data_IF_312665328000
#
_entry.id   IF_312665328000
#
_cell.length_a   1.000
_cell.length_b   1.000
_cell.length_c   1.000
_cell.angle_alpha   90.00
_cell.angle_beta   90.00
_cell.angle_gamma   90.00
#
_symmetry.space_group_name_H-M   'P 1'
#
loop_
_entity.id
_entity.type
_entity.pdbx_description
1 polymer ?
#
# COMPACT_ATOMS: atom_id res chain seq x y z
N UNK A 1 -1.81 10.11 44.87
CA UNK A 1 -0.95 10.52 46.09
C UNK A 1 0.45 10.79 45.42
N UNK A 2 0.52 11.89 44.83
CA UNK A 2 2.26 12.65 44.28
C UNK A 2 1.99 13.33 43.46
N UNK A 3 1.42 14.83 44.25
CA UNK A 3 2.41 16.10 44.49
C UNK A 3 2.20 16.74 43.00
N UNK A 4 1.44 17.86 43.01
CA UNK A 4 1.25 19.32 42.40
C UNK A 4 2.74 20.09 42.86
N UNK A 5 3.55 20.61 42.69
CA UNK A 5 4.66 21.38 42.60
C UNK A 5 4.20 23.02 42.55
N UNK A 6 3.59 23.66 43.30
CA UNK A 6 2.83 24.85 43.27
C UNK A 6 4.09 25.72 43.59
N UNK A 7 4.15 26.32 42.36
CA UNK A 7 5.50 27.67 42.20
C UNK A 7 4.81 29.22 43.10
N UNK A 8 5.51 29.13 43.76
CA UNK A 8 5.72 30.54 44.76
C UNK A 8 6.15 31.96 43.78
N UNK A 9 5.15 32.86 43.55
CA UNK A 9 5.51 34.39 44.04
C UNK A 9 5.12 35.15 45.18
N UNK A 10 6.70 35.77 45.06
CA UNK A 10 7.00 36.93 46.43
C UNK A 10 6.31 38.28 45.96
N UNK A 11 5.59 38.48 46.48
CA UNK A 11 5.00 39.97 45.93
C UNK A 11 5.91 40.67 46.98
N UNK A 12 6.72 41.69 47.36
CA UNK A 12 7.35 42.72 48.39
C UNK A 12 6.82 43.97 48.51
N UNK A 13 5.50 43.93 49.38
CA UNK A 13 5.07 44.87 49.97
C UNK A 13 6.32 45.97 50.95
N UNK A 14 7.08 46.49 50.76
CA UNK A 14 7.72 47.42 51.79
C UNK A 14 6.98 48.40 52.54
N UNK A 15 6.51 48.00 53.87
CA UNK A 15 5.86 48.74 55.04
C UNK A 15 6.55 48.11 56.15
N UNK A 16 7.16 49.56 56.53
CA UNK A 16 8.58 49.05 58.05
C UNK A 16 7.45 49.39 58.99
N UNK A 17 6.67 47.93 59.31
CA UNK A 17 6.71 47.25 60.24
C UNK A 17 6.99 46.07 60.66
N UNK A 18 7.90 45.64 61.93
CA UNK A 18 8.73 44.77 62.73
C UNK A 18 8.12 43.40 62.77
N UNK A 19 6.81 43.32 62.25
CA UNK A 19 6.26 42.04 61.84
C UNK A 19 5.59 41.37 60.54
N UNK A 20 6.44 40.83 59.73
CA UNK A 20 5.98 40.53 58.63
C UNK A 20 4.90 39.36 58.51
N UNK A 21 3.94 39.53 58.98
CA UNK A 21 2.89 38.23 59.10
C UNK A 21 2.59 37.97 56.74
N UNK A 22 3.10 37.31 56.19
CA UNK A 22 2.68 36.37 55.38
C UNK A 22 1.12 35.96 54.85
N UNK A 23 0.44 36.67 54.64
CA UNK A 23 -0.74 36.78 54.32
C UNK A 23 -1.02 35.78 53.34
N UNK A 24 -1.21 33.97 53.41
CA UNK A 24 -1.44 33.39 52.51
C UNK A 24 -2.52 33.42 51.47
N UNK A 25 -2.59 34.41 51.03
CA UNK A 25 -4.12 34.50 49.75
C UNK A 25 -3.94 33.52 48.95
N UNK A 26 -4.94 32.24 49.72
CA UNK A 26 -5.42 31.43 48.74
C UNK A 26 -6.45 31.44 47.80
N UNK A 27 -6.16 32.54 47.07
CA UNK A 27 -7.08 32.75 45.13
C UNK A 27 -6.27 31.77 44.68
N UNK A 28 -7.50 31.38 43.59
CA UNK A 28 -6.77 30.44 41.91
C UNK A 28 -5.56 31.84 41.27
N UNK A 29 -4.66 31.44 40.89
CA UNK A 29 -4.01 32.36 39.99
C UNK A 29 -4.32 32.92 38.75
N UNK A 30 -4.14 33.69 38.77
CA UNK A 30 -4.75 34.46 37.37
C UNK A 30 -5.34 34.01 36.12
N UNK A 31 -3.97 32.90 35.64
CA UNK A 31 -4.23 32.30 34.34
C UNK A 31 -5.08 31.50 34.98
N UNK A 32 -5.40 30.57 36.00
CA UNK A 32 -6.40 29.53 36.19
C UNK A 32 -7.60 30.13 36.06
N UNK A 33 -8.04 31.79 36.26
CA UNK A 33 -9.12 32.14 36.48
C UNK A 33 -9.47 32.47 34.83
N UNK A 34 -8.62 32.92 34.06
CA UNK A 34 -8.48 33.37 32.89
C UNK A 34 -8.63 31.55 31.91
N UNK A 35 -7.70 30.77 32.21
CA UNK A 35 -8.07 29.06 31.51
C UNK A 35 -10.08 28.91 32.37
N UNK A 36 -10.36 28.82 33.16
CA UNK A 36 -11.68 28.92 33.66
C UNK A 36 -12.82 29.75 32.40
N UNK A 37 -12.30 30.35 32.34
CA UNK A 37 -13.15 31.27 30.87
C UNK A 37 -13.13 30.54 30.03
N UNK A 38 -12.06 30.14 29.54
CA UNK A 38 -11.89 29.42 28.15
C UNK A 38 -13.12 28.04 28.05
N UNK A 39 -12.74 27.43 29.16
CA UNK A 39 -13.56 26.17 29.59
C UNK A 39 -14.89 26.69 29.61
N UNK A 40 -15.20 27.53 29.88
CA UNK A 40 -16.77 28.14 30.46
C UNK A 40 -17.48 28.76 28.77
N UNK A 41 -16.28 29.24 28.27
CA UNK A 41 -16.89 29.77 26.64
C UNK A 41 -17.76 28.77 26.26
N UNK A 42 -19.23 29.49 25.73
CA UNK A 42 -20.49 28.26 24.89
C UNK A 42 -20.42 29.49 23.34
N UNK A 43 -19.95 30.37 23.12
CA UNK A 43 -20.06 31.02 21.93
C UNK A 43 -19.08 31.38 21.69
N UNK A 44 -18.91 32.11 20.19
CA UNK A 44 -17.72 32.32 19.77
C UNK A 44 -17.18 33.79 20.01
N UNK A 45 -17.77 34.63 20.87
CA UNK A 45 -17.53 36.45 21.06
C UNK A 45 -17.10 35.61 22.66
N UNK A 46 -17.30 34.80 23.56
CA UNK A 46 -17.10 34.58 24.74
C UNK A 46 -15.63 33.77 24.56
N UNK A 47 -15.21 32.83 23.60
CA UNK A 47 -14.16 32.04 23.28
C UNK A 47 -13.18 33.39 23.12
N UNK A 48 -13.54 33.98 21.92
CA UNK A 48 -12.43 34.74 21.79
C UNK A 48 -12.01 35.94 22.80
N UNK A 49 -13.23 36.17 23.51
CA UNK A 49 -12.59 37.12 24.69
C UNK A 49 -11.80 36.44 25.53
N UNK A 50 -12.08 35.28 25.96
CA UNK A 50 -11.26 34.40 26.72
C UNK A 50 -9.72 34.10 26.47
N UNK A 51 -9.66 33.77 25.24
CA UNK A 51 -8.44 33.46 24.37
C UNK A 51 -7.68 34.77 24.49
N UNK A 52 -8.27 35.73 24.30
CA UNK A 52 -7.75 37.52 23.66
C UNK A 52 -7.25 37.95 25.25
N UNK A 53 -7.89 36.84 26.28
CA UNK A 53 -7.68 37.94 27.54
C UNK A 53 -5.95 37.79 28.41
N UNK A 54 -4.77 39.04 28.47
CA UNK A 54 -3.67 39.03 28.33
C UNK A 54 -3.33 37.96 29.92
N UNK A 55 -4.34 37.74 30.52
CA UNK A 55 -3.86 36.87 31.72
C UNK A 55 -3.77 35.66 31.70
N UNK A 56 -4.09 35.28 30.49
CA UNK A 56 -4.04 33.69 29.88
C UNK A 56 -2.62 33.65 29.46
N UNK A 57 -2.07 34.28 28.52
CA UNK A 57 -0.67 34.20 28.39
C UNK A 57 -0.05 33.47 27.17
N UNK A 58 -1.01 33.55 26.33
CA UNK A 58 -0.55 32.62 25.06
C UNK A 58 -0.06 33.83 24.12
N UNK A 59 0.43 33.19 23.07
CA UNK A 59 1.10 33.46 21.94
C UNK A 59 0.24 33.65 20.91
N UNK A 60 -0.29 35.16 20.35
CA UNK A 60 -1.18 35.36 19.54
C UNK A 60 -0.42 35.91 18.40
N UNK A 61 0.66 35.57 17.93
CA UNK A 61 1.10 36.41 17.20
C UNK A 61 0.55 36.20 15.57
N UNK A 62 0.51 34.63 15.28
CA UNK A 62 -0.14 34.80 14.08
C UNK A 62 -1.79 34.69 14.13
N UNK A 63 -2.52 34.05 15.35
CA UNK A 63 -3.41 34.58 15.56
C UNK A 63 -4.26 36.43 14.81
N UNK A 64 -3.34 37.56 15.24
CA UNK A 64 -3.62 38.71 15.16
C UNK A 64 -3.32 39.15 13.81
N UNK A 65 -2.59 38.47 13.07
CA UNK A 65 -2.75 38.51 11.35
C UNK A 65 -3.66 38.07 10.89
N UNK A 66 -4.48 37.48 11.37
CA UNK A 66 -5.74 36.93 11.17
C UNK A 66 -7.41 37.94 10.90
N UNK A 67 -7.91 37.72 9.58
CA UNK A 67 -8.97 38.83 9.44
C UNK A 67 -10.30 38.25 10.13
N UNK A 68 -10.78 39.11 11.06
CA UNK A 68 -11.94 38.73 11.93
C UNK A 68 -12.74 37.70 11.59
N UNK A 69 -13.04 37.78 10.50
CA UNK A 69 -14.08 36.19 9.78
C UNK A 69 -13.03 34.86 10.36
N UNK A 70 -11.48 35.37 9.98
CA UNK A 70 -10.82 33.99 10.48
C UNK A 70 -10.51 33.79 12.04
N UNK A 71 -10.63 34.85 12.77
CA UNK A 71 -10.32 34.66 14.14
C UNK A 71 -11.89 33.92 14.57
N UNK A 72 -12.99 34.43 14.30
CA UNK A 72 -14.17 33.68 14.21
C UNK A 72 -13.87 32.12 14.07
N UNK A 73 -13.32 31.70 12.68
CA UNK A 73 -13.33 30.32 12.45
C UNK A 73 -12.52 29.72 13.54
N UNK A 74 -11.10 30.26 13.88
CA UNK A 74 -10.35 29.84 14.69
C UNK A 74 -11.43 29.55 16.26
N UNK A 75 -11.51 30.51 17.13
CA UNK A 75 -12.98 30.58 18.29
C UNK A 75 -13.68 29.67 17.86
N UNK A 76 -14.39 29.13 16.70
CA UNK A 76 -15.14 28.64 16.55
C UNK A 76 -14.86 27.03 16.57
N UNK A 77 -13.70 26.52 15.98
CA UNK A 77 -12.89 25.32 15.81
C UNK A 77 -12.08 25.13 17.21
N UNK A 78 -11.74 26.08 17.96
CA UNK A 78 -11.45 25.55 19.69
C UNK A 78 -12.66 25.52 20.46
N UNK A 79 -13.83 25.64 20.07
CA UNK A 79 -14.91 25.37 20.86
C UNK A 79 -15.59 23.75 20.57
N UNK A 80 -15.21 23.98 19.10
CA UNK A 80 -15.97 22.13 18.63
C UNK A 80 -14.90 20.93 18.77
N UNK A 81 -13.25 21.41 19.14
CA UNK A 81 -12.41 20.63 19.44
C UNK A 81 -12.04 20.83 20.84
N UNK A 82 -12.91 21.72 21.55
CA UNK A 82 -12.53 21.65 23.53
C UNK A 82 -12.95 19.96 23.49
N UNK A 83 -12.07 20.01 24.69
CA UNK A 83 -11.77 18.40 25.00
C UNK A 83 -12.75 18.19 26.72
N UNK A 84 -14.22 16.91 26.08
CA UNK A 84 -15.48 17.37 27.01
C UNK A 84 -14.98 17.24 28.53
N UNK A 85 -13.63 16.87 29.04
CA UNK A 85 -13.31 17.75 30.38
C UNK A 85 -12.82 19.34 30.64
N UNK A 86 -12.64 19.64 29.60
CA UNK A 86 -11.99 20.86 29.43
C UNK A 86 -10.16 20.76 28.90
N UNK A 87 -9.68 21.61 28.20
CA UNK A 87 -8.19 22.32 28.33
C UNK A 87 -7.89 21.86 29.89
N UNK A 88 -7.20 21.25 29.64
CA UNK A 88 -6.43 20.85 31.36
C UNK A 88 -4.98 21.81 31.36
N UNK A 89 -4.45 22.99 30.79
CA UNK A 89 -3.88 23.85 31.11
C UNK A 89 -3.80 24.97 29.69
N UNK A 90 -3.40 25.76 29.86
CA UNK A 90 -2.90 27.28 29.03
C UNK A 90 -1.82 26.46 28.07
N UNK A 91 -0.83 25.53 28.03
CA UNK A 91 -0.39 24.89 27.21
C UNK A 91 -0.89 24.05 26.30
N UNK A 92 -2.04 23.22 26.79
CA UNK A 92 -2.91 23.12 25.37
C UNK A 92 -3.66 23.63 25.53
N UNK A 93 -4.17 24.95 25.52
CA UNK A 93 -4.96 26.07 25.00
C UNK A 93 -4.51 26.28 23.82
N UNK A 94 -2.71 26.95 24.16
CA UNK A 94 -1.66 27.33 23.32
C UNK A 94 -1.77 26.22 22.15
N UNK A 95 -1.93 24.79 22.07
CA UNK A 95 -1.56 23.94 21.04
C UNK A 95 -2.50 23.73 20.23
N UNK A 96 -3.94 23.91 20.85
CA UNK A 96 -5.21 23.66 19.89
C UNK A 96 -5.25 25.32 19.31
N UNK A 97 -4.87 26.34 19.82
CA UNK A 97 -4.76 27.35 19.04
C UNK A 97 -4.17 27.57 18.03
N UNK A 98 -2.47 27.18 17.94
CA UNK A 98 -1.93 27.05 17.05
C UNK A 98 -2.70 26.24 16.21
N UNK A 99 -3.26 24.76 16.31
CA UNK A 99 -3.44 24.33 15.51
C UNK A 99 -4.93 24.62 14.82
N UNK A 100 -5.50 25.52 15.54
CA UNK A 100 -6.58 25.74 14.74
C UNK A 100 -6.40 27.08 13.46
N UNK A 101 -5.63 28.12 14.06
CA UNK A 101 -4.90 29.12 13.22
C UNK A 101 -4.22 28.38 11.58
N UNK A 102 -3.65 27.67 12.17
CA UNK A 102 -2.94 26.47 11.07
C UNK A 102 -4.04 25.72 10.11
N UNK A 103 -5.13 25.09 10.64
CA UNK A 103 -5.85 25.08 9.33
C UNK A 103 -6.86 26.22 9.00
N UNK A 104 -7.25 26.71 9.34
CA UNK A 104 -7.89 28.30 9.21
C UNK A 104 -7.63 28.86 7.76
N UNK A 105 -5.84 29.04 7.97
CA UNK A 105 -5.21 29.37 6.90
C UNK A 105 -5.00 28.45 6.20
N UNK A 106 -4.87 27.35 6.46
CA UNK A 106 -4.69 25.89 5.20
C UNK A 106 -5.97 25.96 4.26
N UNK A 107 -7.03 25.87 5.06
CA UNK A 107 -7.71 26.04 4.15
C UNK A 107 -8.64 26.81 3.64
N UNK A 108 -8.27 28.23 3.66
CA UNK A 108 -8.46 29.66 3.33
C UNK A 108 -7.59 29.62 1.98
N UNK A 109 -6.27 28.68 1.97
CA UNK A 109 -5.57 28.56 0.52
C UNK A 109 -6.00 27.73 -0.46
N UNK A 110 -6.62 26.50 -0.03
CA UNK A 110 -7.69 25.46 -0.52
C UNK A 110 -8.78 26.02 -1.33
N UNK A 111 -9.36 26.98 -0.51
CA UNK A 111 -10.13 27.71 -1.01
C UNK A 111 -9.91 29.26 -2.25
N UNK A 112 -8.81 29.62 -1.80
CA UNK A 112 -8.12 30.26 -2.49
C UNK A 112 -7.64 29.58 -4.23
N UNK A 113 -7.17 28.50 -3.86
CA UNK A 113 -6.61 27.96 -5.26
C UNK A 113 -7.13 28.33 -6.55
N UNK A 114 -6.73 28.68 -7.48
CA UNK A 114 -7.02 28.56 -9.01
C UNK A 114 -5.93 27.65 -9.78
N UNK A 115 -4.88 27.06 -9.44
CA UNK A 115 -4.11 26.16 -10.60
C UNK A 115 -3.93 24.47 -9.74
N UNK A 116 -3.99 23.97 -10.05
CA UNK A 116 -3.26 22.73 -9.53
C UNK A 116 -2.24 22.53 -8.56
N UNK A 117 -1.09 23.62 -9.35
CA UNK A 117 -0.07 23.74 -8.21
C UNK A 117 -0.21 24.34 -7.32
N UNK A 118 -1.66 25.26 -7.19
CA UNK A 118 -1.90 26.23 -5.72
C UNK A 118 -2.56 24.91 -4.94
N UNK A 119 -3.40 24.43 -5.54
CA UNK A 119 -4.51 22.83 -4.72
C UNK A 119 -2.88 22.17 -4.08
N UNK A 120 -2.13 21.43 -4.92
CA UNK A 120 -1.39 20.87 -4.60
C UNK A 120 -0.63 20.93 -3.26
N UNK A 121 -0.05 22.36 -3.47
CA UNK A 121 0.61 22.97 -2.36
C UNK A 121 -0.09 23.54 -1.00
N UNK A 122 -1.42 23.59 -1.16
CA UNK A 122 -2.42 23.53 -0.16
C UNK A 122 -2.79 22.32 0.40
N UNK A 123 -3.30 21.68 -0.15
CA UNK A 123 -3.91 20.64 0.56
C UNK A 123 -2.42 19.38 1.20
N UNK A 124 -1.38 19.66 0.30
CA UNK A 124 0.12 18.56 0.49
C UNK A 124 0.81 19.66 2.01
N UNK A 125 0.53 20.74 2.14
CA UNK A 125 0.61 21.22 3.10
C UNK A 125 0.62 20.73 4.70
N UNK A 126 1.42 19.96 5.46
CA UNK A 126 1.01 19.12 6.93
C UNK A 126 0.44 20.31 7.80
N UNK A 127 0.31 21.09 8.04
CA UNK A 127 -0.81 22.13 9.01
C UNK A 127 -1.70 21.99 8.71
N UNK A 128 -2.61 22.06 7.15
CA UNK A 128 -4.25 21.29 7.20
C UNK A 128 -4.24 19.93 7.96
N UNK A 129 -3.49 19.48 8.14
CA UNK A 129 -4.05 18.24 8.87
C UNK A 129 -4.60 17.05 7.89
N UNK A 130 -4.56 17.37 6.93
CA UNK A 130 -5.48 15.87 5.89
C UNK A 130 -4.13 14.46 5.99
N UNK A 131 -4.88 13.44 5.78
CA UNK A 131 -4.58 12.18 5.85
C UNK A 131 -3.96 12.19 4.38
N UNK A 132 -3.14 11.95 3.95
CA UNK A 132 -2.42 12.00 2.49
C UNK A 132 -1.97 10.64 2.39
N UNK A 133 -2.46 9.64 3.39
CA UNK A 133 -1.73 8.16 3.53
C UNK A 133 -1.89 7.49 1.51
N UNK A 134 -3.45 7.26 1.71
CA UNK A 134 -4.01 7.08 -0.02
C UNK A 134 -3.52 7.67 -0.98
N UNK A 135 -3.35 9.69 -0.97
CA UNK A 135 -3.06 10.02 -2.41
C UNK A 135 -1.76 9.90 -2.45
N UNK A 136 -0.34 9.64 -1.15
CA UNK A 136 0.97 10.08 -1.60
C UNK A 136 1.58 8.38 -2.10
N UNK A 137 0.34 7.47 -2.46
CA UNK A 137 0.42 6.23 -3.18
C UNK A 137 0.60 6.29 -4.81
N UNK A 138 -0.20 7.46 -4.97
CA UNK A 138 -0.37 7.89 -6.24
C UNK A 138 0.70 8.63 -7.22
N UNK A 139 0.90 8.30 -8.75
CA UNK A 139 1.30 8.62 -9.79
C UNK A 139 1.56 10.07 -9.26
N UNK A 140 2.73 11.46 -10.15
CA UNK A 140 2.53 12.36 -9.65
C UNK A 140 1.37 13.16 -10.63
N UNK A 141 1.59 12.49 -11.91
CA UNK A 141 -0.01 12.26 -12.63
C UNK A 141 -1.10 12.56 -12.18
N UNK A 142 -1.39 11.36 -11.91
CA UNK A 142 -3.00 11.50 -11.32
C UNK A 142 -2.98 12.16 -9.68
N UNK A 143 -1.93 12.84 -9.21
CA UNK A 143 -2.10 13.55 -7.76
C UNK A 143 -2.77 14.60 -8.89
N UNK A 144 -1.76 15.09 -10.02
CA UNK A 144 -2.27 16.64 -10.22
C UNK A 144 -3.86 16.51 -10.93
N UNK A 145 -4.24 15.37 -11.13
CA UNK A 145 -5.91 15.15 -11.70
C UNK A 145 -6.45 14.53 -10.26
N UNK A 146 -6.66 14.65 -9.56
CA UNK A 146 -6.82 14.69 -8.06
C UNK A 146 -7.00 16.32 -7.84
N UNK A 147 -5.66 16.99 -7.71
CA UNK A 147 -6.20 18.47 -7.35
C UNK A 147 -7.27 18.95 -8.81
N UNK A 148 -6.75 18.99 -9.59
CA UNK A 148 -8.14 19.11 -10.62
C UNK A 148 -9.07 18.86 -10.27
N UNK A 149 -9.32 17.31 -9.69
CA UNK A 149 -11.15 17.56 -9.14
C UNK A 149 -11.10 18.16 -8.27
N UNK A 150 -10.76 18.56 -7.49
CA UNK A 150 -11.16 19.02 -6.28
C UNK A 150 -11.31 20.82 -6.35
N UNK A 151 -10.75 21.65 -7.58
CA UNK A 151 -11.12 22.23 -8.12
C UNK A 151 -12.31 22.56 -8.89
N UNK A 152 -12.38 21.62 -9.54
CA UNK A 152 -13.32 21.31 -9.96
C UNK A 152 -15.20 21.55 -9.48
N UNK A 153 -14.97 20.86 -8.70
CA UNK A 153 -15.97 20.08 -7.38
C UNK A 153 -15.93 21.18 -6.21
N UNK A 154 -15.73 21.76 -6.15
CA UNK A 154 -14.84 22.83 -5.21
C UNK A 154 -16.39 23.65 -4.99
N UNK A 155 -17.26 23.48 -3.85
CA UNK A 155 -18.42 24.38 -3.81
C UNK A 155 -18.27 25.45 -3.91
N UNK A 156 -19.29 26.59 -4.45
CA UNK A 156 -19.34 27.67 -4.48
C UNK A 156 -18.71 28.85 -3.47
N UNK A 157 -19.17 28.15 -2.23
CA UNK A 157 -18.74 29.16 -1.17
C UNK A 157 -17.17 28.81 -0.68
N UNK A 158 -16.52 27.97 -1.86
CA UNK A 158 -15.99 26.90 -0.76
C UNK A 158 -15.90 25.46 0.05
N UNK A 159 -14.68 25.00 0.44
CA UNK A 159 -14.97 24.15 0.99
C UNK A 159 -14.90 24.58 2.69
N UNK A 160 -16.10 24.25 3.16
CA UNK A 160 -16.82 24.98 4.92
C UNK A 160 -15.88 24.23 5.73
N UNK A 161 -15.08 22.99 5.76
CA UNK A 161 -14.46 22.91 6.96
C UNK A 161 -13.03 21.88 6.35
N UNK A 162 -12.26 21.53 6.67
CA UNK A 162 -10.72 20.28 6.74
C UNK A 162 -11.48 18.98 6.70
N UNK A 163 -12.79 19.04 7.04
CA UNK A 163 -13.06 17.63 6.86
C UNK A 163 -13.96 17.49 5.86
N UNK A 164 -14.36 18.82 5.00
CA UNK A 164 -15.11 18.38 3.64
C UNK A 164 -14.10 18.48 2.72
N UNK A 165 -12.81 19.11 3.14
CA UNK A 165 -11.77 18.68 1.89
C UNK A 165 -10.94 17.10 1.90
N UNK A 166 -10.86 16.65 3.47
CA UNK A 166 -10.46 15.40 3.34
C UNK A 166 -11.83 14.41 2.65
N UNK A 167 -12.95 14.95 2.88
CA UNK A 167 -13.95 14.05 2.08
C UNK A 167 -14.16 14.05 0.30
N UNK A 168 -13.59 14.95 0.14
CA UNK A 168 -13.30 15.36 -1.17
C UNK A 168 -12.36 14.68 -1.86
N UNK A 169 -11.12 15.06 -1.05
CA UNK A 169 -9.90 13.81 -1.64
C UNK A 169 -10.13 12.60 -1.17
N UNK A 170 -10.67 12.16 -0.56
CA UNK A 170 -11.01 10.69 -0.22
C UNK A 170 -11.85 9.91 -1.89
N UNK A 171 -12.76 11.08 -1.65
CA UNK A 171 -13.40 10.56 -2.74
C UNK A 171 -12.77 10.68 -4.34
N UNK A 172 -12.05 11.62 -4.80
CA UNK A 172 -11.32 11.65 -5.74
C UNK A 172 -10.16 11.02 -5.93
N UNK A 173 -9.43 10.68 -4.77
CA UNK A 173 -8.36 9.66 -4.83
C UNK A 173 -9.06 8.19 -5.31
N UNK A 174 -10.07 7.72 -4.91
CA UNK A 174 -10.81 6.70 -5.06
C UNK A 174 -11.48 6.71 -7.14
N UNK A 175 -11.65 7.94 -6.90
CA UNK A 175 -12.23 7.94 -8.96
C UNK A 175 -11.45 8.09 -9.60
N UNK A 176 -10.28 8.73 -9.36
CA UNK A 176 -9.07 9.32 -10.49
C UNK A 176 -8.42 7.71 -11.11
N UNK A 177 -8.56 8.05 -12.65
CA UNK A 177 -7.26 7.20 -13.03
C UNK A 177 -6.27 7.24 -13.12
N UNK A 178 -5.72 6.33 -12.02
CA UNK A 178 -4.05 6.59 -12.09
C UNK A 178 -3.09 5.55 -13.34
N UNK A 179 -2.94 5.95 -14.74
CA UNK A 179 -2.66 4.83 -15.58
C UNK A 179 -0.87 3.85 -15.15
N UNK A 180 -0.46 4.51 -13.60
CA UNK A 180 0.69 3.41 -13.20
C UNK A 180 0.17 2.60 -12.38
N UNK A 181 -0.83 2.85 -12.13
CA UNK A 181 -1.63 2.03 -11.08
C UNK A 181 -3.37 1.56 -11.67
N UNK A 182 -3.23 0.25 -12.15
CA UNK A 182 -4.65 -0.31 -12.66
C UNK A 182 -5.28 -1.52 -12.09
N UNK A 183 -6.84 -0.83 -11.55
CA UNK A 183 -7.81 -1.79 -10.98
C UNK A 183 -8.09 -2.71 -11.89
N UNK A 184 -8.74 -3.94 -11.50
CA UNK A 184 -9.38 -5.30 -11.97
C UNK A 184 -10.17 -5.87 -11.15
N UNK A 185 -11.61 -5.96 -10.91
CA UNK A 185 -12.40 -6.64 -10.24
C UNK A 185 -13.25 -7.77 -11.09
N UNK A 186 -12.71 -9.19 -10.49
CA UNK A 186 -13.77 -9.98 -11.22
C UNK A 186 -15.26 -9.97 -11.40
N UNK A 187 -16.02 -9.37 -12.61
CA UNK A 187 -17.58 -9.35 -12.88
C UNK A 187 -17.27 -8.04 -13.00
N UNK A 188 -16.86 -7.07 -12.79
CA UNK A 188 -16.84 -5.86 -13.08
C UNK A 188 -17.45 -5.59 -14.44
N UNK A 189 -18.46 -4.35 -14.96
CA UNK A 189 -19.07 -3.98 -16.37
C UNK A 189 -19.09 -2.75 -16.32
N UNK A 190 -18.03 -2.13 -17.44
CA UNK A 190 -18.10 -0.68 -18.08
C UNK A 190 -17.14 0.24 -17.22
N UNK A 191 -16.02 -0.52 -16.37
CA UNK A 191 -14.82 0.56 -15.29
C UNK A 191 -14.07 0.74 -16.13
N UNK A 192 -13.60 1.94 -15.61
CA UNK A 192 -12.34 2.57 -16.35
C UNK A 192 -10.94 2.37 -15.64
N UNK A 193 -10.61 1.46 -14.50
CA UNK A 193 -9.65 1.16 -14.01
C UNK A 193 -8.91 1.86 -12.94
N UNK A 194 -10.02 3.01 -12.11
CA UNK A 194 -9.48 3.50 -11.17
C UNK A 194 -10.32 2.07 -9.94
N UNK A 195 -9.98 3.09 -8.66
CA UNK A 195 -10.37 1.73 -7.45
C UNK A 195 -12.03 2.05 -7.12
N UNK A 196 -12.48 3.02 -7.95
CA UNK A 196 -14.05 3.25 -7.55
C UNK A 196 -14.79 2.56 -9.04
N UNK A 197 -14.04 2.08 -9.81
CA UNK A 197 -14.79 1.70 -11.11
C UNK A 197 -13.35 0.74 -11.60
N UNK A 198 -13.14 -0.13 -11.09
CA UNK A 198 -12.24 -1.32 -11.50
C UNK A 198 -12.69 -1.69 -13.10
N UNK A 199 -11.34 -2.07 -13.95
CA UNK A 199 -12.02 -3.08 -14.85
C UNK A 199 -12.44 -4.34 -15.03
N UNK A 200 -12.79 -5.22 -15.84
CA UNK A 200 -13.93 -6.25 -15.30
C UNK A 200 -12.98 -7.80 -15.43
N UNK A 201 -11.74 -7.65 -16.34
CA UNK A 201 -10.66 -8.40 -17.10
C UNK A 201 -9.08 -8.30 -17.13
N UNK A 202 -8.74 -8.87 -16.30
CA UNK A 202 -7.02 -8.54 -16.67
C UNK A 202 -6.69 -8.35 -17.72
N UNK A 203 -7.14 -8.43 -19.16
CA UNK A 203 -6.72 -8.06 -20.44
C UNK A 203 -7.01 -6.47 -20.45
N UNK A 204 -7.98 -5.49 -20.21
CA UNK A 204 -7.99 -4.55 -19.99
C UNK A 204 -7.31 -3.74 -18.94
N UNK A 205 -7.32 -4.29 -18.18
CA UNK A 205 -6.11 -3.90 -16.69
C UNK A 205 -4.62 -3.54 -18.17
N UNK A 206 -4.05 -4.56 -18.69
CA UNK A 206 -2.96 -4.77 -19.44
C UNK A 206 -2.72 -4.05 -20.62
N UNK A 207 -4.18 -3.54 -21.11
CA UNK A 207 -3.95 -2.84 -22.28
C UNK A 207 -4.40 -1.06 -21.35
N UNK A 208 -4.63 -1.16 -20.41
CA UNK A 208 -4.70 0.47 -19.99
C UNK A 208 -3.56 0.77 -19.20
N UNK A 209 -2.98 0.14 -18.17
CA UNK A 209 -1.74 0.74 -17.66
C UNK A 209 -0.89 0.80 -18.16
N UNK A 210 0.33 2.14 -17.77
CA UNK A 210 1.68 2.20 -18.48
C UNK A 210 2.70 1.50 -18.47
N UNK A 211 3.42 1.09 -19.38
CA UNK A 211 4.31 0.47 -19.05
C UNK A 211 5.67 0.88 -18.06
N UNK A 212 5.63 0.16 -17.69
CA UNK A 212 6.64 -0.07 -16.00
C UNK A 212 5.02 0.13 -14.67
N UNK A 213 4.46 0.46 -15.13
CA UNK A 213 3.12 0.19 -14.03
C UNK A 213 2.48 -0.86 -13.42
N UNK A 214 1.57 -1.08 -12.60
CA UNK A 214 1.43 -2.11 -11.72
C UNK A 214 -0.47 -2.72 -12.45
N UNK A 215 -0.68 -3.83 -12.69
CA UNK A 215 -1.97 -4.42 -12.83
C UNK A 215 -2.55 -5.11 -10.88
N UNK A 216 -3.38 -4.30 -10.53
CA UNK A 216 -3.77 -4.84 -9.21
C UNK A 216 -5.33 -5.58 -9.56
N UNK A 217 -4.84 -6.92 -9.56
CA UNK A 217 -5.92 -7.46 -9.68
C UNK A 217 -6.21 -8.44 -8.45
N UNK A 218 -8.19 -7.38 -8.45
CA UNK A 218 -8.63 -7.85 -6.93
C UNK A 218 -9.47 -9.35 -6.75
N UNK A 219 -9.73 -8.93 -5.73
CA UNK A 219 -9.80 -10.55 -5.07
C UNK A 219 -11.25 -11.03 -5.44
N UNK A 220 -11.66 -12.51 -6.20
CA UNK A 220 -12.33 -12.64 -7.05
C UNK A 220 -11.76 -13.90 -7.42
N UNK A 221 -12.77 -14.55 -8.67
CA UNK A 221 -12.61 -15.78 -9.15
C UNK A 221 -12.80 -15.37 -10.94
N UNK A 222 -11.52 -15.55 -11.08
CA UNK A 222 -11.32 -14.91 -12.70
C UNK A 222 -11.42 -15.95 -13.73
N UNK A 223 -12.32 -16.13 -14.17
CA UNK A 223 -12.75 -17.59 -15.14
C UNK A 223 -11.34 -17.18 -16.30
N UNK A 224 -10.93 -17.97 -16.67
CA UNK A 224 -9.83 -17.77 -17.71
C UNK A 224 -10.00 -19.11 -18.98
N UNK A 225 -10.67 -18.76 -20.07
CA UNK A 225 -11.40 -19.41 -20.74
C UNK A 225 -10.56 -18.64 -22.44
N UNK A 226 -9.82 -17.92 -22.45
CA UNK A 226 -9.01 -17.02 -23.46
C UNK A 226 -7.51 -16.66 -23.09
N UNK A 227 -6.47 -16.81 -23.43
CA UNK A 227 -4.82 -16.84 -23.42
C UNK A 227 -4.87 -15.07 -23.18
N UNK A 228 -4.15 -15.29 -21.48
CA UNK A 228 -4.03 -13.79 -20.84
C UNK A 228 -2.71 -13.44 -21.68
N UNK A 229 -2.20 -12.38 -22.45
CA UNK A 229 -1.11 -12.10 -23.36
C UNK A 229 -0.29 -10.80 -22.21
N UNK A 230 0.64 -11.11 -21.47
CA UNK A 230 1.75 -9.98 -21.30
C UNK A 230 2.42 -9.63 -21.89
N UNK A 231 1.69 -8.41 -22.72
CA UNK A 231 2.89 -7.80 -24.01
C UNK A 231 3.06 -6.80 -23.93
N UNK A 232 2.90 -6.12 -22.45
CA UNK A 232 3.56 -4.64 -22.18
C UNK A 232 4.67 -4.72 -20.61
N UNK A 233 6.07 -3.55 -21.59
CA UNK A 233 7.27 -3.72 -20.71
C UNK A 233 7.16 -3.68 -19.42
N UNK A 234 7.65 -3.56 -18.67
CA UNK A 234 8.18 -3.55 -17.25
C UNK A 234 6.78 -3.49 -16.47
N UNK A 235 5.45 -4.39 -16.91
CA UNK A 235 4.82 -3.96 -15.60
C UNK A 235 4.66 -5.34 -14.98
N UNK A 236 3.99 -4.68 -14.02
CA UNK A 236 3.60 -5.88 -12.64
C UNK A 236 2.47 -6.28 -13.02
N UNK A 237 2.05 -7.66 -12.68
CA UNK A 237 0.53 -8.12 -12.32
C UNK A 237 0.28 -8.52 -10.94
N UNK A 238 0.02 -8.13 -10.26
CA UNK A 238 -0.49 -8.19 -8.75
C UNK A 238 -1.32 -8.85 -8.43
N UNK A 239 -1.56 -10.13 -7.86
CA UNK A 239 -2.74 -10.45 -7.05
C UNK A 239 -3.16 -10.38 -5.70
N UNK A 240 -4.22 -9.59 -5.05
CA UNK A 240 -4.48 -8.64 -4.09
C UNK A 240 -5.30 -10.39 -3.28
N UNK A 241 -5.00 -10.07 -2.24
CA UNK A 241 -5.36 -11.73 -0.97
C UNK A 241 -6.68 -11.68 -1.55
N UNK A 242 -6.97 -13.03 -1.94
CA UNK A 242 -8.05 -13.68 -2.37
C UNK A 242 -8.25 -13.40 -3.45
N UNK A 243 -7.62 -13.66 -4.69
CA UNK A 243 -7.66 -13.70 -5.98
C UNK A 243 -7.08 -15.02 -6.20
N UNK A 244 -8.42 -15.27 -7.09
CA UNK A 244 -8.26 -16.92 -7.78
C UNK A 244 -8.10 -16.73 -9.45
N UNK A 245 -7.12 -17.42 -10.28
CA UNK A 245 -7.16 -16.93 -11.52
C UNK A 245 -7.30 -18.93 -11.93
N UNK A 246 -8.79 -19.13 -12.43
CA UNK A 246 -9.24 -20.46 -12.88
C UNK A 246 -9.45 -20.69 -14.17
N UNK A 247 -8.22 -21.76 -14.88
CA UNK A 247 -8.41 -22.56 -16.18
C UNK A 247 -10.03 -23.28 -16.20
N UNK A 248 -10.14 -22.97 -17.22
CA UNK A 248 -10.87 -23.82 -18.12
C UNK A 248 -11.24 -23.88 -19.25
N UNK A 249 -10.12 -23.72 -19.89
CA UNK A 249 -9.78 -24.09 -21.30
C UNK A 249 -8.08 -24.62 -21.68
N UNK A 250 -8.40 -25.58 -22.25
CA UNK A 250 -7.32 -26.47 -23.16
C UNK A 250 -6.03 -25.60 -23.43
N UNK A 251 -5.65 -24.81 -22.98
CA UNK A 251 -4.56 -23.72 -23.35
C UNK A 251 -3.41 -23.15 -22.05
N UNK A 252 -2.83 -22.51 -22.46
CA UNK A 252 -1.95 -21.62 -21.52
C UNK A 252 -2.41 -20.60 -21.25
N UNK A 253 -2.73 -20.55 -19.87
CA UNK A 253 -3.41 -19.87 -18.99
C UNK A 253 -2.45 -18.16 -19.23
N UNK A 254 -1.79 -17.79 -19.36
CA UNK A 254 -0.74 -16.70 -19.01
C UNK A 254 0.35 -16.53 -20.24
N UNK A 255 0.42 -16.01 -21.23
CA UNK A 255 2.08 -15.93 -21.75
C UNK A 255 2.56 -14.92 -21.72
N UNK A 256 3.53 -14.43 -21.29
CA UNK A 256 4.41 -13.49 -21.30
C UNK A 256 5.14 -13.55 -21.98
N UNK A 257 5.20 -11.97 -23.26
CA UNK A 257 5.88 -11.78 -24.09
C UNK A 257 7.09 -10.89 -23.97
N UNK A 258 6.32 -9.79 -22.78
CA UNK A 258 7.04 -8.52 -22.47
C UNK A 258 8.68 -8.72 -21.60
N UNK A 259 9.24 -7.71 -21.67
CA UNK A 259 10.66 -7.91 -20.98
C UNK A 259 10.30 -7.41 -19.82
N UNK A 260 11.51 -7.70 -18.55
CA UNK A 260 10.94 -6.99 -17.77
C UNK A 260 9.98 -6.73 -16.86
N UNK A 261 8.89 -7.98 -16.72
CA UNK A 261 7.64 -8.28 -16.07
C UNK A 261 7.50 -8.59 -14.59
N UNK A 262 6.52 -8.43 -14.18
CA UNK A 262 6.57 -9.16 -12.58
C UNK A 262 5.72 -9.80 -12.51
N UNK A 263 5.43 -11.04 -12.01
CA UNK A 263 4.20 -11.97 -11.73
C UNK A 263 3.86 -12.12 -9.96
N UNK A 264 3.28 -11.04 -9.58
CA UNK A 264 3.40 -10.92 -7.82
C UNK A 264 1.80 -11.50 -7.18
N UNK A 265 1.97 -12.44 -6.39
CA UNK A 265 0.84 -12.78 -5.59
C UNK A 265 0.02 -13.33 -5.98
N UNK A 266 -0.05 -14.00 -7.26
CA UNK A 266 -1.46 -14.67 -8.10
C UNK A 266 -1.44 -15.99 -7.21
N UNK A 267 -3.09 -16.63 -7.18
CA UNK A 267 -3.49 -17.65 -7.19
C UNK A 267 -3.57 -18.45 -8.61
N UNK A 268 -3.08 -19.44 -8.73
CA UNK A 268 -3.85 -19.92 -10.00
C UNK A 268 -3.96 -21.43 -9.74
N UNK A 269 -5.26 -22.12 -10.43
CA UNK A 269 -5.26 -23.37 -10.40
C UNK A 269 -6.88 -23.46 -11.40
N UNK A 270 -6.88 -25.01 -12.37
CA UNK A 270 -7.48 -25.62 -13.40
C UNK A 270 -8.94 -26.41 -13.05
N UNK A 271 -9.69 -26.70 -13.44
CA UNK A 271 -10.77 -27.47 -13.12
C UNK A 271 -10.97 -28.77 -13.30
N UNK A 272 -9.70 -28.69 -14.71
CA UNK A 272 -9.54 -30.27 -14.84
C UNK A 272 -7.83 -30.10 -14.74
N UNK A 273 -7.04 -31.35 -15.34
CA UNK A 273 -5.66 -31.17 -15.31
C UNK A 273 -5.15 -31.07 -17.16
N UNK A 274 -5.28 -29.55 -17.76
CA UNK A 274 -5.29 -29.42 -18.58
C UNK A 274 -3.38 -29.91 -18.90
N UNK A 275 -3.20 -30.29 -20.83
CA UNK A 275 -1.74 -31.05 -20.76
C UNK A 275 -0.85 -29.41 -21.43
N UNK A 276 -0.88 -28.75 -20.15
CA UNK A 276 -0.50 -27.37 -20.60
C UNK A 276 -0.02 -26.56 -19.39
N UNK A 277 0.91 -25.54 -19.47
CA UNK A 277 1.58 -24.87 -18.54
C UNK A 277 0.16 -23.61 -18.08
N UNK A 278 0.55 -23.11 -16.84
CA UNK A 278 -0.42 -22.14 -16.33
C UNK A 278 -0.19 -20.92 -17.03
N UNK A 279 1.71 -20.66 -16.45
CA UNK A 279 2.75 -19.79 -17.24
C UNK A 279 3.42 -20.49 -18.02
N UNK A 280 3.51 -19.32 -19.17
CA UNK A 280 4.89 -19.41 -20.31
C UNK A 280 5.29 -18.53 -20.35
N UNK A 281 6.92 -18.52 -20.23
CA UNK A 281 7.58 -17.29 -20.00
C UNK A 281 8.39 -16.97 -21.13
N UNK A 282 7.86 -15.77 -22.23
CA UNK A 282 9.15 -15.76 -23.54
C UNK A 282 9.98 -14.51 -23.18
N UNK A 283 9.24 -13.44 -22.64
CA UNK A 283 9.86 -11.99 -21.85
C UNK A 283 11.17 -12.50 -21.03
N UNK A 284 12.40 -11.57 -21.38
CA UNK A 284 13.61 -11.85 -20.55
C UNK A 284 13.59 -11.16 -19.39
N UNK A 285 14.27 -11.11 -18.60
CA UNK A 285 14.32 -10.35 -17.23
C UNK A 285 12.70 -11.07 -16.66
N UNK A 286 12.24 -11.55 -16.80
CA UNK A 286 10.53 -11.67 -15.79
C UNK A 286 10.84 -12.49 -14.13
N UNK A 287 10.14 -11.73 -13.59
CA UNK A 287 10.10 -12.46 -12.43
C UNK A 287 9.11 -13.15 -11.48
N UNK A 288 8.71 -14.13 -11.47
CA UNK A 288 8.10 -14.79 -10.53
C UNK A 288 7.59 -15.10 -9.56
N UNK A 289 7.49 -14.62 -8.74
CA UNK A 289 7.67 -14.17 -7.21
C UNK A 289 5.95 -14.27 -5.82
N UNK A 290 5.79 -14.90 -5.28
CA UNK A 290 4.98 -15.23 -4.22
C UNK A 290 3.76 -15.50 -4.71
N UNK A 291 3.74 -16.49 -5.91
CA UNK A 291 2.32 -17.49 -6.46
C UNK A 291 1.95 -18.34 -5.89
N UNK A 292 0.93 -19.07 -5.79
CA UNK A 292 0.49 -19.99 -5.15
C UNK A 292 0.00 -20.36 -6.70
N UNK A 293 0.53 -21.99 -7.29
CA UNK A 293 0.01 -22.52 -8.39
C UNK A 293 -0.51 -23.76 -8.23
N UNK A 294 -1.28 -24.03 -8.35
CA UNK A 294 -1.41 -25.86 -8.53
C UNK A 294 -2.57 -26.50 -9.45
N UNK A 295 -2.75 -27.51 -9.45
CA UNK A 295 -3.50 -29.13 -10.54
C UNK A 295 -4.44 -29.21 -9.56
N UNK A 296 -5.34 -29.78 -10.07
CA UNK A 296 -6.56 -30.57 -9.62
C UNK A 296 -6.43 -31.82 -9.16
N UNK A 297 -6.71 -32.57 -8.66
CA UNK A 297 -6.03 -33.84 -8.23
C UNK A 297 -6.16 -34.77 -9.05
N UNK A 298 -4.82 -36.01 -9.01
CA UNK A 298 -4.63 -36.93 -9.98
C UNK A 298 -4.30 -38.14 -9.10
N UNK A 299 -5.15 -38.92 -10.15
CA UNK A 299 -4.75 -40.64 -9.02
C UNK A 299 -3.11 -41.00 -9.65
N UNK A 300 -2.80 -41.73 -8.26
CA UNK A 300 -1.22 -42.22 -9.07
C UNK A 300 -1.58 -43.78 -9.39
N UNK A 301 -0.38 -43.95 -10.05
CA UNK A 301 0.82 -43.09 -9.87
C UNK A 301 1.53 -42.07 -10.67
N UNK A 302 1.97 -41.17 -10.00
CA UNK A 302 2.41 -39.82 -10.97
C UNK A 302 3.09 -40.00 -12.62
N UNK A 303 3.52 -41.17 -12.48
CA UNK A 303 3.98 -41.91 -14.19
C UNK A 303 2.74 -41.54 -15.04
N UNK A 304 1.29 -41.69 -14.35
CA UNK A 304 0.35 -41.11 -15.31
C UNK A 304 -0.05 -40.21 -15.82
N UNK A 305 0.27 -39.17 -14.22
CA UNK A 305 -0.49 -37.95 -14.79
C UNK A 305 -0.28 -37.05 -15.81
N UNK A 306 -1.78 -36.53 -16.35
CA UNK A 306 -1.67 -35.59 -17.11
C UNK A 306 -0.67 -34.14 -16.88
N UNK A 307 -0.21 -34.15 -18.34
CA UNK A 307 1.22 -33.19 -18.08
C UNK A 307 0.71 -31.88 -18.15
N UNK A 308 -0.11 -31.30 -17.14
CA UNK A 308 -0.29 -30.13 -16.59
C UNK A 308 1.21 -29.40 -15.67
N UNK A 309 1.61 -28.12 -16.02
CA UNK A 309 3.35 -27.75 -15.14
C UNK A 309 2.53 -26.21 -14.81
N UNK A 310 3.21 -26.04 -14.12
CA UNK A 310 3.21 -24.43 -13.30
C UNK A 310 3.40 -23.71 -14.32
N UNK A 311 4.73 -23.82 -14.38
CA UNK A 311 5.59 -22.97 -15.21
C UNK A 311 6.19 -23.53 -16.41
N UNK A 312 6.53 -22.85 -17.67
CA UNK A 312 7.41 -23.43 -18.80
C UNK A 312 8.04 -22.21 -19.14
N UNK A 313 9.58 -21.83 -19.65
CA UNK A 313 10.27 -21.13 -19.73
C UNK A 313 10.44 -21.39 -21.34
N UNK A 314 10.60 -20.22 -22.04
CA UNK A 314 11.06 -20.32 -23.37
C UNK A 314 12.72 -20.35 -23.33
N UNK A 315 13.30 -21.07 -24.15
CA UNK A 315 15.06 -20.63 -24.61
C UNK A 315 15.42 -19.55 -24.52
N UNK A 316 16.82 -19.25 -23.48
CA UNK A 316 17.79 -18.36 -23.28
C UNK A 316 17.21 -17.05 -22.93
N UNK A 317 16.30 -16.97 -22.13
CA UNK A 317 15.79 -16.18 -20.73
C UNK A 317 16.84 -15.75 -20.03
N UNK A 318 16.63 -14.76 -19.17
CA UNK A 318 17.19 -14.58 -17.74
C UNK A 318 16.10 -14.21 -17.14
N UNK A 319 15.78 -15.09 -15.92
CA UNK A 319 14.30 -15.18 -15.23
C UNK A 319 14.58 -15.08 -13.79
N UNK A 320 13.83 -14.53 -12.74
CA UNK A 320 13.75 -14.75 -11.57
C UNK A 320 12.48 -15.94 -11.34
N UNK A 321 12.32 -17.11 -10.13
CA UNK A 321 11.50 -17.37 -9.84
C UNK A 321 11.72 -17.59 -8.15
N UNK A 322 11.07 -16.76 -6.85
CA UNK A 322 11.33 -16.54 -5.95
C UNK A 322 9.84 -16.71 -4.82
N UNK A 323 10.23 -17.48 -3.72
CA UNK A 323 8.95 -17.78 -2.84
C UNK A 323 7.44 -17.90 -3.28
N UNK A 324 7.79 -19.24 -4.39
CA UNK A 324 6.25 -19.33 -4.98
C UNK A 324 5.85 -20.85 -4.72
N UNK A 325 4.95 -21.27 -4.74
CA UNK A 325 4.51 -22.47 -4.15
C UNK A 325 3.48 -23.25 -5.32
N UNK A 326 4.12 -24.46 -5.48
CA UNK A 326 3.88 -25.05 -6.50
C UNK A 326 3.26 -26.80 -6.02
N UNK A 327 1.85 -26.94 -6.53
CA UNK A 327 1.78 -28.52 -5.92
C UNK A 327 0.57 -29.27 -7.00
N UNK A 328 0.43 -30.56 -6.50
CA UNK A 328 -0.47 -31.27 -7.65
C UNK A 328 -0.18 -31.14 -9.05
N UNK A 329 0.93 -30.95 -9.32
CA UNK A 329 1.00 -30.76 -10.69
C UNK A 329 1.68 -32.09 -11.46
N UNK A 330 1.96 -32.02 -12.47
CA UNK A 330 2.95 -33.37 -13.35
C UNK A 330 4.34 -32.66 -13.22
N UNK A 331 4.29 -31.38 -13.48
CA UNK A 331 5.87 -30.64 -13.27
C UNK A 331 5.37 -29.23 -12.55
N UNK A 332 6.40 -29.01 -11.16
CA UNK A 332 6.26 -27.45 -11.01
C UNK A 332 6.72 -26.76 -11.96
N UNK A 333 8.09 -26.76 -12.76
CA UNK A 333 8.31 -25.85 -13.81
C UNK A 333 9.67 -26.67 -14.78
N UNK A 334 9.36 -26.58 -15.61
CA UNK A 334 10.58 -27.06 -17.05
C UNK A 334 10.64 -25.52 -17.41
N UNK A 335 12.51 -26.06 -17.15
CA UNK A 335 13.31 -25.10 -17.67
C UNK A 335 14.17 -25.11 -19.02
N UNK A 336 13.65 -24.50 -19.82
CA UNK A 336 14.34 -24.91 -21.37
C UNK A 336 15.91 -24.54 -21.22
N UNK A 337 16.44 -24.87 -22.57
CA UNK A 337 17.98 -24.66 -22.86
C UNK A 337 18.39 -23.26 -22.81
N UNK A 338 19.65 -22.97 -21.97
CA UNK A 338 20.08 -21.55 -22.29
C UNK A 338 19.59 -20.44 -21.55
N UNK A 339 18.41 -20.80 -20.62
CA UNK A 339 17.95 -20.58 -19.28
C UNK A 339 18.48 -19.83 -18.43
N UNK A 340 18.73 -18.85 -17.63
CA UNK A 340 19.88 -18.22 -16.59
C UNK A 340 19.24 -17.47 -15.62
N UNK A 341 19.39 -17.61 -14.39
CA UNK A 341 18.92 -16.82 -13.09
C UNK A 341 18.96 -17.60 -12.02
N UNK A 342 17.94 -17.26 -11.12
CA UNK A 342 17.47 -17.42 -9.66
C UNK A 342 16.31 -18.41 -9.73
N UNK A 343 16.36 -19.64 -8.76
CA UNK A 343 15.67 -20.12 -8.52
C UNK A 343 15.04 -21.13 -7.39
N UNK A 344 14.70 -19.55 -6.27
CA UNK A 344 15.15 -19.50 -4.92
C UNK A 344 13.82 -19.52 -3.81
N UNK A 345 14.08 -20.46 -2.73
CA UNK A 345 12.70 -20.40 -1.76
C UNK A 345 11.76 -20.34 -2.09
N UNK A 346 11.49 -21.56 -3.12
CA UNK A 346 10.02 -22.23 -3.51
C UNK A 346 10.01 -23.37 -3.02
N UNK A 347 8.70 -23.78 -2.43
CA UNK A 347 8.04 -24.83 -2.37
C UNK A 347 7.65 -25.47 -3.23
N UNK A 348 7.74 -26.88 -3.23
CA UNK A 348 7.30 -27.59 -4.81
C UNK A 348 6.87 -28.91 -3.94
N UNK A 349 5.69 -29.60 -3.79
CA UNK A 349 5.05 -30.82 -3.73
C UNK A 349 3.97 -31.46 -4.28
N UNK A 350 3.53 -32.83 -4.21
CA UNK A 350 3.06 -33.57 -4.95
C UNK A 350 3.11 -33.21 -6.45
N UNK A 351 4.08 -33.52 -6.86
CA UNK A 351 4.86 -33.65 -7.92
C UNK A 351 5.56 -34.50 -8.32
N UNK A 352 5.38 -35.17 -10.02
CA UNK A 352 6.48 -35.80 -10.55
C UNK A 352 7.96 -35.60 -10.82
N UNK A 353 7.95 -34.44 -10.96
CA UNK A 353 8.61 -33.48 -11.22
C UNK A 353 8.95 -32.43 -10.45
N UNK A 354 9.59 -31.47 -9.97
CA UNK A 354 9.39 -29.96 -9.05
C UNK A 354 9.99 -29.39 -10.21
N UNK A 355 11.67 -29.40 -10.52
CA UNK A 355 11.89 -28.46 -11.48
C UNK A 355 13.25 -29.62 -12.56
N UNK A 356 12.30 -29.73 -13.78
CA UNK A 356 13.00 -30.17 -14.81
C UNK A 356 14.19 -29.28 -15.52
N UNK A 357 15.33 -29.14 -15.45
CA UNK A 357 16.55 -28.57 -16.58
C UNK A 357 16.38 -29.39 -17.44
N UNK A 358 16.63 -28.59 -18.23
CA UNK A 358 16.52 -28.91 -20.40
C UNK A 358 17.85 -28.29 -20.54
N UNK A 359 19.09 -28.42 -20.25
CA UNK A 359 20.12 -27.30 -20.52
C UNK A 359 20.40 -25.75 -20.47
N UNK A 360 19.58 -25.44 -19.65
CA UNK A 360 19.28 -24.41 -18.34
C UNK A 360 20.57 -24.44 -17.60
N UNK A 361 21.17 -22.78 -17.15
CA UNK A 361 21.96 -22.66 -16.68
C UNK A 361 21.63 -21.73 -15.23
N UNK A 362 20.44 -22.48 -14.15
CA UNK A 362 19.99 -21.70 -13.57
C UNK A 362 20.81 -21.98 -12.16
N UNK A 363 20.25 -21.06 -11.15
CA UNK A 363 20.88 -21.58 -9.75
C UNK A 363 20.02 -21.91 -8.56
N UNK A 364 19.90 -22.71 -7.50
CA UNK A 364 18.71 -22.90 -7.06
C UNK A 364 19.34 -22.58 -5.77
N UNK A 365 18.84 -22.12 -4.50
CA UNK A 365 18.95 -22.14 -3.20
C UNK A 365 17.98 -21.78 -2.17
N UNK A 366 17.52 -22.45 -1.44
CA UNK A 366 16.82 -22.78 -0.31
C UNK A 366 15.74 -22.74 -0.60
N UNK A 367 15.13 -23.74 -1.92
CA UNK A 367 13.85 -24.56 -2.02
C UNK A 367 13.79 -25.31 -1.00
N UNK A 368 12.11 -25.95 -0.85
CA UNK A 368 11.72 -26.90 0.07
C UNK A 368 10.81 -27.83 -0.60
N UNK A 369 10.17 -28.95 -0.21
CA UNK A 369 9.52 -29.94 -0.34
C UNK A 369 9.00 -30.09 1.03
N UNK A 370 7.71 -30.38 -0.15
CA UNK A 370 6.28 -30.62 0.96
C UNK A 370 5.67 -32.02 1.30
N UNK A 371 4.52 -32.22 1.90
CA UNK A 371 3.97 -33.40 2.29
C UNK A 371 2.36 -33.10 0.98
N UNK A 372 1.99 -34.24 0.41
CA UNK A 372 2.73 -35.52 -0.61
C UNK A 372 3.81 -34.93 -0.87
N UNK A 373 5.22 -35.85 -1.08
CA UNK A 373 6.54 -35.73 -1.74
C UNK A 373 6.15 -35.68 -2.85
N UNK A 374 7.47 -34.92 -3.79
CA UNK A 374 7.52 -34.96 -5.20
C UNK A 374 7.79 -36.84 -5.39
N UNK A 375 7.74 -36.90 -6.40
CA UNK A 375 8.49 -38.32 -7.03
C UNK A 375 10.29 -38.01 -7.28
N UNK A 376 10.10 -36.40 -7.87
CA UNK A 376 11.42 -35.81 -8.03
C UNK A 376 11.87 -34.50 -7.47
N UNK A 377 12.68 -34.14 -6.92
CA UNK A 377 12.76 -32.43 -6.35
C UNK A 377 13.27 -31.81 -7.75
N UNK A 378 14.40 -32.09 -7.90
CA UNK A 378 15.06 -31.49 -9.21
C UNK A 378 15.69 -32.61 -10.10
N UNK A 379 15.68 -32.16 -11.20
CA UNK A 379 16.03 -33.66 -12.76
C UNK A 379 16.82 -33.01 -13.32
N UNK A 380 18.03 -33.01 -13.57
CA UNK A 380 19.04 -32.74 -14.74
C UNK A 380 18.71 -33.42 -15.95
N UNK A 381 18.12 -32.77 -16.97
CA UNK A 381 18.13 -33.75 -18.09
C UNK A 381 18.81 -34.27 -18.80
N UNK A 382 18.95 -35.00 -19.91
CA UNK A 382 20.26 -35.70 -20.83
C UNK A 382 20.33 -34.17 -21.42
N UNK A 383 22.16 -34.26 -21.88
CA UNK A 383 22.94 -33.00 -21.98
C UNK A 383 22.89 -31.79 -21.50
N UNK A 384 22.17 -31.49 -20.26
CA UNK A 384 22.47 -30.50 -19.43
C UNK A 384 23.53 -30.49 -18.54
N UNK A 385 24.66 -29.56 -18.04
CA UNK A 385 25.81 -29.58 -18.14
C UNK A 385 26.91 -30.15 -17.17
N UNK A 386 27.78 -31.15 -17.01
CA UNK A 386 28.36 -31.87 -15.70
C UNK A 386 29.01 -30.78 -14.89
N UNK A 387 29.07 -29.39 -15.50
CA UNK A 387 30.23 -28.08 -15.00
C UNK A 387 29.01 -27.01 -14.32
N UNK A 388 29.82 -26.32 -13.77
CA UNK A 388 29.10 -25.58 -12.86
C UNK A 388 27.96 -25.07 -13.77
N UNK A 389 26.42 -25.13 -13.07
CA UNK A 389 25.97 -24.61 -11.84
C UNK A 389 25.70 -25.93 -11.01
N UNK A 390 26.05 -27.08 -11.93
CA UNK A 390 25.95 -28.46 -11.40
C UNK A 390 26.87 -29.36 -11.50
N UNK A 391 27.88 -28.98 -10.66
CA UNK A 391 29.25 -29.91 -10.53
C UNK A 391 29.09 -30.65 -9.28
N UNK A 392 28.43 -30.18 -8.30
CA UNK A 392 28.28 -29.96 -6.62
C UNK A 392 26.66 -30.80 -6.38
N UNK A 393 26.09 -32.09 -7.10
CA UNK A 393 25.01 -32.35 -6.95
C UNK A 393 24.75 -32.62 -5.24
N UNK A 394 25.47 -32.81 -4.39
CA UNK A 394 25.58 -33.13 -2.90
C UNK A 394 25.63 -31.75 -2.66
N UNK A 395 26.00 -30.74 -2.55
CA UNK A 395 25.83 -28.88 -2.51
C UNK A 395 25.03 -28.94 -2.78
N UNK A 396 24.05 -29.14 -4.32
CA UNK A 396 23.00 -28.78 -4.80
C UNK A 396 21.71 -29.13 -3.87
N UNK A 397 21.97 -30.28 -3.52
CA UNK A 397 20.39 -31.09 -2.72
C UNK A 397 20.87 -30.38 -1.15
N UNK A 398 21.90 -30.05 -0.56
CA UNK A 398 22.04 -29.63 0.81
C UNK A 398 21.63 -28.18 1.14
N UNK A 399 21.84 -27.50 -0.21
CA UNK A 399 21.14 -25.94 -0.19
C UNK A 399 19.76 -25.48 -0.45
N UNK A 400 19.27 -26.95 -1.21
CA UNK A 400 17.71 -26.47 -1.19
C UNK A 400 17.00 -27.68 -0.20
N UNK A 401 17.44 -27.86 0.78
CA UNK A 401 16.62 -28.94 2.28
C UNK A 401 17.04 -30.16 1.51
N UNK A 402 17.63 -30.66 1.13
CA UNK A 402 18.38 -31.73 1.42
C UNK A 402 17.22 -32.96 -0.08
N UNK A 403 17.00 -31.92 -0.59
CA UNK A 403 16.56 -32.00 -2.37
C UNK A 403 16.63 -33.69 -3.13
N UNK A 404 15.87 -34.35 -3.43
CA UNK A 404 16.28 -35.48 -4.17
C UNK A 404 16.88 -35.09 -5.42
N UNK A 405 18.02 -35.51 -5.79
CA UNK A 405 18.27 -34.99 -7.37
C UNK A 405 17.97 -36.64 -8.18
N UNK A 406 17.30 -36.46 -9.26
CA UNK A 406 17.61 -36.96 -10.28
C UNK A 406 18.34 -36.49 -11.27
N UNK A 407 19.63 -37.26 -11.74
CA UNK A 407 20.70 -36.71 -12.91
C UNK A 407 20.60 -38.12 -13.90
N UNK A 408 20.10 -37.31 -15.04
CA UNK A 408 19.69 -37.91 -16.17
C UNK A 408 21.00 -37.52 -16.93
N UNK A 409 22.04 -36.73 -16.96
CA UNK A 409 22.56 -36.15 -17.85
C UNK A 409 23.51 -36.68 -18.90
#
# INVERSE_FOLDING_TARGET
MSEHKKNMQQVRVTCGCTNMQIVKVHGPLPADIALAAVNAATTVPEMRAAIENPLLGLNLTEYNMLSEAAKNDVAQQLLNNRPASGYPSVASVQAALDQAVNQVVGLAAVNAATTVSEMRAAIENPLLGLNLTEYNMLSETAKNDVAQQLLNNRPALGYPSVASVQAALDQAVNQVVDLDNIYVQAGAVGGNGSRANPFGTIPQGIAAVNPGGTVHILSGTYPITSQIVVNKAGITLKGEPGTLLFLQANIIAMLITAPNTTIDGLTMTSNIPYAKEFIQIGGNNTTIINNTIYGPPQALPMSSWIVNRAIVSQGGLAISVMNNTFHSLRTGMYINPNVTGPINNNVVYNTKGGFLVDRAFTTFLGNSWGTPPNEFDIVLLVGTTSGPPYDNLALLSALNNNATISDQR
#
